data_IF_953177067920
#
_entry.id   IF_953177067920
#
_cell.length_a   1.000
_cell.length_b   1.000
_cell.length_c   1.000
_cell.angle_alpha   90.00
_cell.angle_beta   90.00
_cell.angle_gamma   90.00
#
_symmetry.space_group_name_H-M   'P 1'
#
loop_
_entity.id
_entity.type
_entity.pdbx_description
1 polymer ?
#
# COMPACT_ATOMS: atom_id res chain seq x y z
N UNK A 1 -18.33 -17.44 -3.49
CA UNK A 1 -18.31 -15.97 -2.61
C UNK A 1 -18.96 -15.42 -2.72
N UNK A 2 -19.98 -14.02 -1.97
CA UNK A 2 -21.47 -13.49 -2.23
C UNK A 2 -20.76 -12.56 -3.89
N UNK A 3 -19.76 -11.77 -3.57
CA UNK A 3 -19.18 -11.17 -4.64
C UNK A 3 -19.55 -11.50 -6.21
N UNK A 4 -19.29 -12.96 -6.38
CA UNK A 4 -18.71 -13.65 -7.03
C UNK A 4 -20.28 -13.99 -8.52
N UNK A 5 -21.79 -14.21 -7.63
CA UNK A 5 -22.80 -14.12 -7.72
C UNK A 5 -23.46 -13.25 -8.24
N UNK A 6 -22.66 -11.65 -8.27
CA UNK A 6 -22.99 -10.19 -8.65
C UNK A 6 -23.49 -10.47 -10.04
N UNK A 7 -24.75 -10.27 -10.70
CA UNK A 7 -24.47 -10.14 -12.29
C UNK A 7 -25.20 -8.86 -13.11
N UNK A 8 -25.61 -8.07 -12.13
CA UNK A 8 -26.64 -7.18 -12.71
C UNK A 8 -25.73 -5.61 -11.92
N UNK A 9 -26.80 -4.34 -11.74
CA UNK A 9 -26.02 -3.43 -11.66
C UNK A 9 -26.88 -3.33 -9.93
N UNK A 10 -27.71 -3.56 -10.24
CA UNK A 10 -28.79 -3.68 -8.81
C UNK A 10 -28.06 -5.16 -7.63
N UNK A 11 -27.07 -5.60 -7.90
CA UNK A 11 -26.46 -6.33 -7.15
C UNK A 11 -24.97 -5.95 -6.41
N UNK A 12 -24.88 -5.32 -7.72
CA UNK A 12 -23.95 -4.39 -7.43
C UNK A 12 -24.01 -2.80 -6.10
N UNK A 13 -25.38 -2.20 -6.42
CA UNK A 13 -26.26 -1.24 -5.21
C UNK A 13 -26.71 -1.82 -4.06
N UNK A 14 -26.97 -3.19 -4.22
CA UNK A 14 -27.43 -4.20 -2.95
C UNK A 14 -25.60 -4.70 -2.20
N UNK A 15 -25.15 -4.82 -2.83
CA UNK A 15 -23.94 -5.03 -2.04
C UNK A 15 -23.37 -3.82 -1.39
N UNK A 16 -23.17 -2.34 -1.60
CA UNK A 16 -22.89 -1.12 -1.10
C UNK A 16 -24.26 -0.99 0.11
N UNK A 17 -25.04 -1.21 0.09
CA UNK A 17 -26.11 -0.84 1.12
C UNK A 17 -25.89 -1.89 2.64
N UNK A 18 -25.77 -3.20 1.78
CA UNK A 18 -25.67 -4.58 2.60
C UNK A 18 -24.12 -4.84 3.49
N UNK A 19 -23.02 -3.34 3.04
CA UNK A 19 -21.58 -3.94 3.50
C UNK A 19 -22.25 -4.10 4.89
N UNK A 20 -21.00 -4.32 5.68
CA UNK A 20 -21.25 -3.90 7.53
C UNK A 20 -20.70 -2.63 7.69
N UNK A 21 -21.67 -2.12 8.83
CA UNK A 21 -21.04 -1.03 9.02
C UNK A 21 -19.87 -1.11 10.25
N UNK A 22 -18.87 -0.73 9.34
CA UNK A 22 -17.20 -0.58 10.70
C UNK A 22 -17.44 0.06 11.89
N UNK A 23 -18.69 1.40 11.87
CA UNK A 23 -19.04 2.07 12.85
C UNK A 23 -17.50 3.17 12.98
N UNK A 24 -17.62 3.57 14.05
CA UNK A 24 -16.43 4.50 14.90
C UNK A 24 -14.87 3.57 14.28
N UNK A 25 -14.89 2.15 14.50
CA UNK A 25 -13.26 1.74 14.22
C UNK A 25 -13.30 1.61 12.30
N UNK A 26 -12.05 1.99 12.50
CA UNK A 26 -11.47 2.19 10.90
C UNK A 26 -11.71 0.10 11.00
N UNK A 27 -11.64 0.24 9.89
CA UNK A 27 -11.97 -1.06 9.17
C UNK A 27 -10.97 -2.45 9.85
N UNK A 28 -9.43 -1.14 9.93
CA UNK A 28 -8.34 -2.54 10.56
C UNK A 28 -8.83 -2.72 12.09
N UNK A 29 -9.35 -1.92 12.63
CA UNK A 29 -9.58 -2.64 14.04
C UNK A 29 -10.89 -3.77 14.08
N UNK A 30 -11.54 -3.69 12.99
CA UNK A 30 -12.40 -4.40 12.93
C UNK A 30 -11.97 -5.64 12.88
N UNK A 31 -11.14 -5.84 11.27
CA UNK A 31 -10.69 -7.23 11.03
C UNK A 31 -9.57 -7.64 12.36
N UNK A 32 -9.27 -6.83 13.05
CA UNK A 32 -8.14 -7.31 14.31
C UNK A 32 -9.27 -8.18 15.61
N UNK A 33 -10.39 -7.35 15.63
CA UNK A 33 -10.95 -8.65 16.41
C UNK A 33 -11.15 -10.40 15.98
N UNK A 34 -10.53 -10.59 14.28
CA UNK A 34 -10.55 -11.76 14.17
C UNK A 34 -9.32 -12.33 13.79
N UNK A 35 -8.27 -11.92 14.39
CA UNK A 35 -6.95 -11.63 14.37
C UNK A 35 -6.77 -13.57 14.06
N UNK A 36 -7.37 -14.01 15.25
CA UNK A 36 -7.25 -15.37 16.21
C UNK A 36 -7.86 -16.44 15.20
N UNK A 37 -8.77 -15.83 14.54
CA UNK A 37 -9.52 -17.23 13.48
C UNK A 37 -9.19 -16.72 12.45
N UNK A 38 -8.25 -17.73 11.88
CA UNK A 38 -7.88 -17.33 10.04
C UNK A 38 -9.58 -17.42 9.19
N UNK A 39 -10.38 -18.20 9.71
CA UNK A 39 -11.75 -18.93 9.07
C UNK A 39 -12.61 -17.28 9.31
N UNK A 40 -13.26 -17.31 10.46
CA UNK A 40 -13.66 -15.96 10.70
C UNK A 40 -12.98 -14.77 9.88
N UNK A 41 -11.20 -14.55 9.83
CA UNK A 41 -11.32 -13.36 9.38
C UNK A 41 -11.31 -13.52 7.88
N UNK A 42 -11.54 -14.48 6.84
CA UNK A 42 -11.65 -14.87 5.71
C UNK A 42 -13.00 -14.10 5.57
N UNK A 43 -14.17 -15.33 5.53
CA UNK A 43 -15.20 -14.53 6.17
C UNK A 43 -15.93 -13.35 6.18
N UNK A 44 -15.11 -12.19 7.27
CA UNK A 44 -15.20 -10.78 6.93
C UNK A 44 -14.57 -10.18 6.22
N UNK A 45 -14.26 -10.90 5.53
CA UNK A 45 -13.10 -9.72 4.59
C UNK A 45 -13.37 -9.95 3.07
N UNK A 46 -14.33 -10.99 2.81
CA UNK A 46 -15.06 -11.68 1.65
C UNK A 46 -16.15 -10.35 1.35
N UNK A 47 -16.71 -9.85 2.70
CA UNK A 47 -17.94 -8.39 2.83
C UNK A 47 -17.20 -7.33 2.25
N UNK A 48 -16.31 -7.36 1.78
CA UNK A 48 -15.39 -6.03 1.29
C UNK A 48 -14.91 -6.29 -0.06
N UNK A 49 -14.98 -7.04 -0.26
CA UNK A 49 -14.83 -6.59 -2.00
C UNK A 49 -15.65 -6.20 -2.81
N UNK A 50 -15.33 -5.87 -3.62
CA UNK A 50 -13.88 -5.56 -4.69
C UNK A 50 -13.28 -4.49 -3.92
N UNK A 51 -13.20 -4.32 -2.96
CA UNK A 51 -12.06 -3.07 -2.20
C UNK A 51 -10.89 -4.00 -2.41
N UNK A 52 -9.75 -2.89 -1.93
CA UNK A 52 -8.27 -3.43 -2.75
C UNK A 52 -8.31 -4.24 -0.87
N UNK A 53 -8.57 -4.20 0.16
CA UNK A 53 -8.57 -4.19 1.30
C UNK A 53 -9.13 -5.52 1.37
N UNK A 54 -10.45 -5.93 1.14
CA UNK A 54 -11.17 -6.96 1.06
C UNK A 54 -9.88 -7.93 0.39
N UNK A 55 -9.58 -7.91 -0.76
CA UNK A 55 -8.68 -9.07 -1.58
C UNK A 55 -7.30 -9.20 -0.84
N UNK A 56 -6.72 -7.75 -0.34
CA UNK A 56 -5.49 -8.16 0.81
C UNK A 56 -5.51 -9.29 1.92
N UNK A 57 -6.92 -8.52 2.48
CA UNK A 57 -6.85 -9.69 4.28
C UNK A 57 -8.03 -10.90 3.70
N UNK A 58 -8.38 -11.61 2.37
CA UNK A 58 -9.20 -12.79 2.03
C UNK A 58 -7.80 -13.56 1.62
N UNK A 59 -6.95 -12.83 1.21
CA UNK A 59 -5.55 -13.83 0.50
C UNK A 59 -4.52 -14.02 2.12
N UNK A 60 -4.64 -12.79 3.53
CA UNK A 60 -3.70 -12.86 4.20
C UNK A 60 -4.92 -14.09 5.36
N UNK A 61 -5.86 -14.03 5.36
CA UNK A 61 -6.84 -14.84 6.03
C UNK A 61 -6.22 -17.00 5.36
N UNK A 62 -6.67 -16.64 4.28
CA UNK A 62 -6.28 -17.94 3.33
C UNK A 62 -4.58 -18.40 3.49
N UNK A 63 -3.86 -17.90 3.73
CA UNK A 63 -2.31 -17.80 4.22
C UNK A 63 -2.20 -18.82 5.72
N UNK A 64 -2.98 -17.87 6.25
CA UNK A 64 -3.05 -18.80 7.71
C UNK A 64 -3.12 -20.11 8.12
N UNK A 65 -4.82 -20.10 7.39
CA UNK A 65 -5.54 -21.11 6.82
C UNK A 65 -4.70 -22.06 6.48
N UNK A 66 -3.55 -22.00 5.07
CA UNK A 66 -2.59 -22.98 4.73
C UNK A 66 -1.82 -23.11 5.46
N UNK A 67 -1.38 -22.79 6.00
CA UNK A 67 -0.51 -22.62 7.09
C UNK A 67 -0.86 -23.60 8.24
N UNK A 68 -1.69 -23.86 8.32
CA UNK A 68 -2.36 -24.39 9.74
C UNK A 68 -2.74 -25.49 9.43
N UNK A 69 -3.39 -25.74 7.81
CA UNK A 69 -3.24 -27.27 7.39
C UNK A 69 -2.00 -27.84 7.34
N UNK A 70 -1.39 -27.25 6.40
CA UNK A 70 -0.05 -27.97 6.71
C UNK A 70 0.90 -28.90 7.31
N UNK A 71 0.91 -27.54 8.35
CA UNK A 71 1.36 -28.06 9.62
C UNK A 71 0.64 -29.55 10.42
N UNK A 72 -0.70 -29.58 9.92
CA UNK A 72 -1.88 -30.50 10.48
C UNK A 72 -1.74 -31.88 9.26
N UNK A 73 -0.70 -31.68 8.44
CA UNK A 73 -1.06 -32.23 7.05
C UNK A 73 -1.89 -33.02 6.17
N UNK A 74 -3.28 -31.39 6.15
CA UNK A 74 -4.44 -31.89 6.19
C UNK A 74 -4.26 -30.94 4.31
N UNK A 75 -4.95 -31.46 3.54
CA UNK A 75 -4.94 -30.74 1.96
C UNK A 75 -5.23 -29.68 2.27
N UNK A 76 -4.68 -28.64 1.24
CA UNK A 76 -5.01 -27.35 1.53
C UNK A 76 -4.91 -26.84 -0.23
N UNK A 77 -4.96 -27.44 -0.77
CA UNK A 77 -4.62 -26.96 -2.40
C UNK A 77 -6.05 -25.95 -2.95
N UNK A 78 -7.44 -26.41 -2.83
CA UNK A 78 -8.63 -25.91 -2.62
C UNK A 78 -8.28 -24.44 -1.97
N UNK A 79 -7.56 -24.18 -0.86
CA UNK A 79 -7.72 -22.59 -0.23
C UNK A 79 -5.84 -22.06 -1.35
N UNK A 80 -5.42 -22.67 -1.66
CA UNK A 80 -4.16 -22.04 -2.65
C UNK A 80 -4.66 -21.55 -3.91
N UNK A 81 -5.72 -22.75 -4.10
CA UNK A 81 -5.96 -21.89 -5.64
C UNK A 81 -7.02 -20.93 -5.03
N UNK A 82 -7.72 -20.82 -4.33
CA UNK A 82 -8.95 -19.72 -3.95
C UNK A 82 -7.74 -18.38 -3.71
N UNK A 83 -6.52 -18.61 -3.14
CA UNK A 83 -5.74 -17.36 -2.81
C UNK A 83 -5.39 -17.19 -4.19
N UNK A 84 -4.84 -17.82 -5.39
CA UNK A 84 -4.82 -17.30 -6.59
C UNK A 84 -5.58 -16.50 -7.35
N UNK A 85 -6.78 -16.92 -7.28
CA UNK A 85 -7.81 -16.79 -7.85
C UNK A 85 -8.00 -15.05 -7.36
N UNK A 86 -8.18 -15.03 -5.88
CA UNK A 86 -8.07 -13.73 -5.08
C UNK A 86 -7.17 -12.22 -6.16
N UNK A 87 -5.94 -13.26 -6.13
CA UNK A 87 -4.83 -12.30 -6.37
C UNK A 87 -4.99 -12.05 -8.18
N UNK A 88 -5.25 -13.30 -8.73
CA UNK A 88 -6.20 -13.04 -10.62
C UNK A 88 -7.17 -11.83 -10.49
N UNK A 89 -7.95 -12.12 -10.42
CA UNK A 89 -9.02 -10.99 -9.75
C UNK A 89 -8.82 -9.53 -9.13
N UNK A 90 -8.23 -9.29 -8.57
CA UNK A 90 -7.39 -8.06 -8.05
C UNK A 90 -6.78 -7.73 -9.40
N UNK A 91 -5.35 -8.46 -9.78
CA UNK A 91 -5.01 -7.96 -10.86
C UNK A 91 -5.95 -7.52 -12.12
N UNK A 92 -6.81 -7.53 -12.53
CA UNK A 92 -7.87 -6.88 -13.13
C UNK A 92 -7.96 -5.50 -12.64
N UNK A 93 -7.99 -4.76 -11.27
CA UNK A 93 -7.98 -3.45 -11.37
C UNK A 93 -6.84 -2.72 -11.51
N UNK A 94 -6.49 -1.98 -12.29
CA UNK A 94 -4.81 -1.04 -12.47
C UNK A 94 -5.01 -0.22 -11.04
N UNK A 95 -3.81 0.44 -11.09
CA UNK A 95 -3.80 1.38 -10.28
C UNK A 95 -4.85 2.36 -10.05
N UNK A 96 -4.92 3.09 -11.31
CA UNK A 96 -5.06 4.23 -11.91
C UNK A 96 -5.74 3.86 -13.13
N UNK A 97 -6.75 4.98 -13.33
CA UNK A 97 -7.88 4.81 -14.87
C UNK A 97 -7.24 5.70 -15.44
N UNK A 98 -7.41 5.43 -17.28
CA UNK A 98 -6.15 6.35 -18.17
C UNK A 98 -6.94 7.07 -18.46
N UNK A 99 -8.73 7.25 -18.09
CA UNK A 99 -9.48 8.35 -19.07
C UNK A 99 -9.79 9.12 -18.05
N UNK A 100 -9.50 8.68 -16.27
CA UNK A 100 -9.89 8.98 -15.32
C UNK A 100 -8.67 9.90 -14.06
N UNK A 101 -8.72 10.99 -13.85
CA UNK A 101 -7.83 11.21 -12.92
C UNK A 101 -7.99 10.70 -11.52
N UNK A 102 -8.95 9.73 -11.23
CA UNK A 102 -9.59 8.66 -10.43
C UNK A 102 -8.62 7.60 -10.19
N UNK A 103 -9.03 6.96 -8.68
CA UNK A 103 -8.46 5.89 -8.37
C UNK A 103 -8.83 5.08 -9.38
N UNK A 104 -8.54 3.56 -9.80
CA UNK A 104 -9.51 2.92 -10.80
C UNK A 104 -10.32 1.76 -9.72
N UNK A 105 -10.04 1.65 -8.59
CA UNK A 105 -11.00 0.80 -7.67
C UNK A 105 -12.27 1.48 -7.74
N UNK A 106 -12.48 2.70 -7.69
CA UNK A 106 -13.70 3.35 -7.84
C UNK A 106 -14.15 3.00 -9.16
N UNK A 107 -14.20 2.39 -10.29
CA UNK A 107 -15.04 2.02 -11.51
C UNK A 107 -14.97 0.33 -11.19
N UNK A 108 -13.88 -0.24 -10.31
CA UNK A 108 -14.11 -1.72 -10.34
C UNK A 108 -14.85 -2.04 -8.96
N UNK A 109 -15.45 -1.18 -8.03
CA UNK A 109 -16.68 -1.25 -7.53
C UNK A 109 -17.81 -1.22 -8.08
N UNK A 110 -17.84 -0.61 -9.00
CA UNK A 110 -19.19 -0.61 -10.08
C UNK A 110 -19.57 -1.48 -10.58
N UNK A 111 -18.10 -2.70 -11.16
CA UNK A 111 -18.31 -3.78 -11.80
C UNK A 111 -19.18 -4.89 -10.92
N UNK A 112 -20.07 -5.80 -11.55
CA UNK A 112 -20.45 -7.15 -11.05
C UNK A 112 -19.34 -7.71 -10.51
N UNK A 113 -19.21 -8.37 -9.53
CA UNK A 113 -18.22 -9.41 -9.12
C UNK A 113 -18.34 -10.63 -10.15
N UNK A 114 -19.75 -10.83 -10.73
CA UNK A 114 -19.54 -12.61 -11.00
C UNK A 114 -19.28 -12.26 -12.81
N UNK A 115 -19.09 -10.87 -13.20
CA UNK A 115 -18.81 -10.60 -14.63
C UNK A 115 -16.93 -11.26 -14.35
N UNK A 116 -16.35 -10.74 -13.43
CA UNK A 116 -14.71 -10.54 -13.25
C UNK A 116 -14.55 -12.41 -13.30
N UNK A 117 -15.63 -12.25 -11.79
CA UNK A 117 -15.17 -14.16 -11.79
C UNK A 117 -15.38 -15.33 -12.79
N UNK A 118 -16.31 -14.48 -13.53
CA UNK A 118 -16.11 -15.66 -14.31
C UNK A 118 -15.22 -15.50 -15.93
N UNK A 119 -14.42 -14.43 -15.75
CA UNK A 119 -13.16 -14.42 -16.71
C UNK A 119 -12.24 -15.63 -16.68
N UNK A 120 -11.95 -16.27 -17.29
CA UNK A 120 -10.96 -17.44 -17.22
C UNK A 120 -9.38 -17.10 -16.65
N UNK A 121 -9.47 -18.09 -15.97
CA UNK A 121 -8.21 -17.55 -15.05
C UNK A 121 -7.21 -18.99 -15.50
N UNK A 122 -6.32 -19.09 -16.45
CA UNK A 122 -5.16 -20.43 -16.91
C UNK A 122 -3.81 -19.97 -16.57
N UNK A 123 -3.57 -20.52 -15.40
CA UNK A 123 -2.41 -20.29 -14.75
C UNK A 123 -1.04 -20.05 -15.86
N UNK A 124 -1.52 -21.14 -16.80
CA UNK A 124 -0.24 -21.20 -17.71
C UNK A 124 0.48 -19.59 -18.69
N UNK A 125 -1.11 -19.43 -18.61
CA UNK A 125 -0.91 -17.54 -19.44
C UNK A 125 -0.74 -16.73 -18.20
N UNK A 126 -1.64 -16.47 -17.26
CA UNK A 126 -2.19 -15.65 -16.56
C UNK A 126 -0.46 -15.94 -15.30
N UNK A 127 -0.04 -17.05 -15.23
CA UNK A 127 1.34 -17.48 -14.12
C UNK A 127 1.31 -16.50 -13.15
N UNK A 128 2.21 -15.79 -11.85
CA UNK A 128 1.98 -15.47 -10.65
C UNK A 128 2.98 -14.20 -10.82
N UNK A 129 3.86 -14.20 -11.68
CA UNK A 129 4.82 -12.79 -11.42
C UNK A 129 3.76 -11.55 -11.53
N UNK A 130 2.95 -10.94 -11.63
CA UNK A 130 2.63 -9.72 -12.08
C UNK A 130 1.00 -10.00 -10.95
N UNK A 131 0.58 -11.00 -10.46
CA UNK A 131 0.04 -10.46 -9.24
C UNK A 131 0.55 -10.22 -7.98
N UNK A 132 0.09 -9.09 -7.58
CA UNK A 132 0.49 -8.67 -6.47
C UNK A 132 0.24 -9.10 -4.89
N UNK A 133 -0.66 -9.47 -4.95
CA UNK A 133 -1.12 -10.41 -3.64
C UNK A 133 -0.31 -11.69 -4.01
N UNK A 134 0.36 -12.71 -4.48
CA UNK A 134 1.02 -13.82 -4.36
C UNK A 134 2.34 -13.39 -4.00
N UNK A 135 2.69 -13.88 -3.03
CA UNK A 135 4.31 -13.65 -2.40
C UNK A 135 5.43 -15.04 -3.05
N UNK A 136 6.40 -15.11 -2.47
CA UNK A 136 7.20 -15.93 -2.54
C UNK A 136 7.37 -17.23 -2.52
N UNK A 137 6.33 -17.51 -1.40
CA UNK A 137 6.24 -18.82 -1.07
C UNK A 137 4.63 -19.43 -1.42
N UNK A 138 3.83 -18.85 -1.74
CA UNK A 138 2.69 -19.17 -2.72
C UNK A 138 3.20 -19.66 -4.26
N UNK A 139 3.97 -18.38 -4.53
CA UNK A 139 4.58 -18.92 -5.69
C UNK A 139 5.14 -20.27 -5.94
N UNK A 140 6.35 -20.76 -5.26
CA UNK A 140 6.90 -21.44 -4.70
C UNK A 140 5.88 -23.13 -4.34
N UNK A 141 4.63 -22.93 -3.83
CA UNK A 141 3.49 -23.92 -3.56
C UNK A 141 2.58 -24.28 -4.86
N UNK A 142 2.21 -22.98 -6.08
CA UNK A 142 1.89 -22.83 -7.05
C UNK A 142 2.45 -24.17 -8.28
N UNK A 143 3.92 -23.45 -8.07
CA UNK A 143 4.74 -24.24 -8.89
C UNK A 143 5.17 -25.65 -8.73
N UNK A 144 4.37 -25.73 -7.45
CA UNK A 144 5.46 -27.82 -6.93
C UNK A 144 3.97 -27.89 -7.67
N UNK A 145 2.96 -27.31 -7.51
CA UNK A 145 1.25 -28.09 -7.70
C UNK A 145 0.83 -28.47 -9.20
N UNK A 146 1.35 -27.41 -9.94
CA UNK A 146 0.99 -26.85 -11.38
C UNK A 146 2.04 -26.58 -12.33
N UNK A 147 3.39 -27.04 -12.02
CA UNK A 147 5.00 -26.48 -12.75
C UNK A 147 4.71 -24.96 -12.75
N UNK A 148 5.86 -24.74 -13.63
CA UNK A 148 6.32 -23.33 -13.69
C UNK A 148 5.58 -23.02 -15.11
N UNK A 149 4.69 -21.27 -14.83
CA UNK A 149 3.67 -21.34 -16.32
C UNK A 149 4.51 -20.91 -17.47
N UNK A 150 3.62 -21.03 -18.61
CA UNK A 150 4.71 -20.69 -19.78
C UNK A 150 4.83 -18.88 -20.08
N UNK A 151 4.30 -18.63 -19.33
CA UNK A 151 3.61 -16.66 -19.23
C UNK A 151 3.21 -16.34 -18.01
N UNK A 152 3.31 -15.20 -18.00
CA UNK A 152 3.27 -14.10 -16.91
C UNK A 152 2.14 -12.93 -17.43
N UNK A 153 1.35 -13.13 -16.58
CA UNK A 153 0.58 -12.41 -16.76
C UNK A 153 -0.26 -11.52 -15.90
N UNK A 154 -1.44 -10.35 -15.90
CA UNK A 154 -2.07 -9.62 -15.17
C UNK A 154 -3.81 -10.08 -15.57
N UNK A 155 -4.84 -10.06 -14.80
CA UNK A 155 -5.90 -10.64 -15.92
C UNK A 155 -6.31 -9.20 -16.50
N UNK A 156 -6.20 -7.72 -16.01
CA UNK A 156 -6.60 -6.96 -16.40
C UNK A 156 -5.76 -7.06 -17.92
N UNK A 157 -4.63 -7.26 -18.19
CA UNK A 157 -3.41 -7.27 -19.62
C UNK A 157 -4.66 -8.17 -20.68
N UNK A 158 -5.13 -9.53 -19.57
CA UNK A 158 -5.62 -10.77 -20.94
C UNK A 158 -6.95 -10.16 -21.31
N UNK A 159 -7.33 -9.31 -20.28
CA UNK A 159 -9.07 -8.65 -20.70
C UNK A 159 -9.19 -7.37 -20.55
N UNK A 160 -8.03 -6.51 -21.28
CA UNK A 160 -7.85 -5.27 -21.46
C UNK A 160 -9.49 -4.71 -22.12
N UNK A 161 -10.02 -5.10 -22.71
CA UNK A 161 -11.22 -4.46 -23.45
C UNK A 161 -12.56 -4.92 -22.86
N UNK A 162 -12.44 -5.61 -21.68
CA UNK A 162 -13.55 -5.84 -20.63
C UNK A 162 -13.24 -4.66 -19.69
N UNK A 163 -12.31 -4.31 -19.02
CA UNK A 163 -11.71 -3.36 -18.72
C UNK A 163 -12.34 -2.17 -19.04
N UNK A 164 -12.23 -1.76 -20.54
CA UNK A 164 -12.06 -0.35 -21.45
C UNK A 164 -13.52 -0.18 -21.29
N UNK A 165 -14.07 -1.07 -21.06
CA UNK A 165 -15.91 -1.00 -21.38
C UNK A 165 -16.09 -0.59 -20.04
N UNK A 166 -15.68 -1.08 -18.98
CA UNK A 166 -16.47 -0.69 -17.57
C UNK A 166 -16.34 0.61 -17.48
N UNK A 167 -14.93 0.92 -17.79
CA UNK A 167 -14.60 2.44 -17.74
C UNK A 167 -15.60 3.16 -18.71
N UNK A 168 -15.92 3.22 -19.76
CA UNK A 168 -16.58 4.28 -20.29
C UNK A 168 -17.92 3.86 -19.96
N UNK A 169 -18.61 2.57 -19.82
CA UNK A 169 -19.54 2.47 -18.59
C UNK A 169 -19.67 3.54 -17.57
N UNK A 170 -18.73 3.57 -16.67
CA UNK A 170 -18.65 4.59 -15.44
C UNK A 170 -18.76 5.94 -16.04
N UNK A 171 -18.00 6.21 -16.65
CA UNK A 171 -17.94 7.60 -17.52
C UNK A 171 -19.31 8.65 -17.81
N UNK A 172 -19.94 7.21 -19.19
CA UNK A 172 -21.35 7.60 -19.01
C UNK A 172 -22.48 7.96 -18.05
N UNK A 173 -21.96 7.02 -17.19
CA UNK A 173 -22.92 7.19 -15.76
C UNK A 173 -22.88 8.69 -14.49
N UNK A 174 -21.29 9.11 -14.60
CA UNK A 174 -21.01 9.91 -14.48
C UNK A 174 -21.31 11.26 -14.90
N UNK A 175 -21.12 11.23 -16.26
CA UNK A 175 -21.91 12.77 -17.28
C UNK A 175 -23.09 12.58 -17.13
N UNK A 176 -24.04 11.77 -17.04
CA UNK A 176 -25.49 11.43 -16.47
C UNK A 176 -25.84 11.79 -15.34
N UNK A 177 -25.17 11.60 -14.49
CA UNK A 177 -25.36 12.57 -12.84
C UNK A 177 -25.01 14.07 -12.64
N UNK A 178 -24.31 14.14 -13.44
CA UNK A 178 -23.34 15.71 -13.88
C UNK A 178 -24.75 17.03 -14.42
N UNK A 179 -25.16 16.12 -15.28
CA UNK A 179 -25.91 16.79 -16.14
C UNK A 179 -27.82 16.99 -15.41
N UNK A 180 -28.09 15.89 -14.62
CA UNK A 180 -29.50 15.64 -13.45
C UNK A 180 -29.11 17.07 -12.50
N UNK A 181 -28.24 17.27 -11.96
CA UNK A 181 -27.98 18.15 -10.84
C UNK A 181 -27.90 19.63 -11.32
N UNK A 182 -27.39 20.07 -12.53
CA UNK A 182 -27.36 21.22 -13.21
C UNK A 182 -28.71 21.24 -14.07
N UNK A 183 -30.08 20.82 -13.77
CA UNK A 183 -31.11 21.01 -14.63
C UNK A 183 -32.23 21.26 -13.73
N UNK A 184 -32.33 21.37 -12.39
CA UNK A 184 -33.50 21.54 -11.40
C UNK A 184 -33.42 22.79 -10.96
N UNK A 185 -33.70 23.87 -11.69
CA UNK A 185 -34.75 24.94 -10.58
C UNK A 185 -36.01 25.20 -11.51
N UNK A 186 -36.99 24.34 -11.03
CA UNK A 186 -38.22 24.89 -11.02
C UNK A 186 -39.08 24.11 -10.25
N UNK A 187 -39.97 24.76 -9.53
CA UNK A 187 -40.98 23.99 -8.24
C UNK A 187 -41.47 22.71 -8.32
N UNK A 188 -41.37 21.68 -7.59
CA UNK A 188 -41.43 20.53 -7.46
C UNK A 188 -43.53 20.29 -7.86
N UNK A 189 -43.79 18.64 -8.39
CA UNK A 189 -45.31 18.31 -8.17
C UNK A 189 -44.99 16.71 -7.89
N UNK A 190 -45.60 15.79 -6.91
CA UNK A 190 -45.00 14.72 -6.10
C UNK A 190 -44.79 13.25 -7.23
N UNK A 191 -43.78 13.21 -7.21
CA UNK A 191 -42.92 11.66 -7.32
C UNK A 191 -41.31 11.62 -6.46
N UNK A 192 -41.58 10.65 -5.66
CA UNK A 192 -40.63 10.14 -4.83
C UNK A 192 -39.36 9.62 -5.45
N UNK A 193 -38.71 10.39 -6.17
CA UNK A 193 -37.19 9.59 -7.19
C UNK A 193 -36.45 9.91 -5.77
N UNK A 194 -36.04 8.80 -5.60
CA UNK A 194 -34.75 8.71 -4.28
C UNK A 194 -33.58 8.93 -5.31
N UNK A 195 -33.10 9.54 -5.27
CA UNK A 195 -31.51 10.07 -5.58
C UNK A 195 -30.87 9.57 -5.28
N UNK A 196 -30.13 8.67 -5.98
CA UNK A 196 -28.97 7.67 -5.49
C UNK A 196 -28.25 8.49 -5.33
N UNK A 197 -27.29 8.79 -4.03
CA UNK A 197 -26.11 9.75 -3.65
C UNK A 197 -24.98 8.72 -4.25
N UNK A 198 -24.84 8.44 -5.50
CA UNK A 198 -23.19 8.46 -5.56
C UNK A 198 -21.66 9.04 -5.37
N UNK A 199 -21.23 8.31 -4.45
CA UNK A 199 -20.03 9.18 -3.88
C UNK A 199 -19.63 8.88 -2.56
N UNK A 200 -20.21 8.49 -1.57
CA UNK A 200 -19.52 8.41 0.13
C UNK A 200 -19.79 7.34 0.19
N UNK A 201 -18.60 6.57 0.39
CA UNK A 201 -18.67 5.16 0.90
C UNK A 201 -18.79 5.75 2.71
N UNK A 202 -19.03 4.98 3.37
CA UNK A 202 -19.84 4.81 4.50
C UNK A 202 -18.23 4.96 5.80
N UNK A 203 -16.87 4.81 4.82
CA UNK A 203 -15.50 5.77 5.21
C UNK A 203 -15.16 7.17 5.69
N UNK A 204 -16.06 7.73 4.52
CA UNK A 204 -16.17 9.30 4.74
C UNK A 204 -16.54 10.17 5.55
N UNK A 205 -17.84 9.27 6.22
CA UNK A 205 -18.71 10.03 7.14
C UNK A 205 -17.86 10.27 8.67
N UNK A 206 -17.67 11.47 8.52
CA UNK A 206 -16.94 12.02 9.83
C UNK A 206 -17.92 12.29 11.17
N UNK A 207 -17.71 11.15 12.28
CA UNK A 207 -18.77 11.49 13.55
C UNK A 207 -17.96 12.41 14.51
N UNK A 208 -18.87 12.77 15.12
CA UNK A 208 -18.28 13.59 16.45
C UNK A 208 -18.25 12.60 17.23
N UNK A 209 -17.71 13.47 18.89
CA UNK A 209 -17.02 12.38 19.80
C UNK A 209 -18.46 11.56 20.07
N UNK A 210 -19.23 11.48 19.96
CA UNK A 210 -20.97 11.00 20.39
C UNK A 210 -21.22 10.24 19.80
N UNK A 211 -20.61 9.67 18.56
CA UNK A 211 -21.16 8.89 17.27
C UNK A 211 -21.69 9.08 15.97
N UNK A 212 -22.35 10.61 16.09
CA UNK A 212 -23.32 11.09 15.60
C UNK A 212 -23.09 11.50 14.02
N UNK A 213 -23.66 11.45 12.98
CA UNK A 213 -22.95 12.09 11.66
C UNK A 213 -23.14 13.70 11.55
N UNK A 214 -21.81 14.08 11.27
CA UNK A 214 -21.63 15.25 11.41
C UNK A 214 -22.38 15.97 9.71
N UNK A 215 -23.02 17.00 9.22
CA UNK A 215 -23.19 16.78 7.83
C UNK A 215 -22.74 17.91 8.22
N UNK A 216 -21.81 17.62 7.30
CA UNK A 216 -20.26 18.57 6.62
C UNK A 216 -21.29 19.90 5.50
N UNK A 217 -20.90 20.97 5.98
CA UNK A 217 -21.43 22.50 5.38
C UNK A 217 -20.88 22.46 3.86
N UNK A 218 -21.41 22.82 2.76
CA UNK A 218 -21.00 23.37 1.27
C UNK A 218 -19.79 23.17 1.40
N UNK A 219 -19.21 22.64 0.28
CA UNK A 219 -18.04 22.26 -0.46
C UNK A 219 -18.07 23.72 -0.86
N UNK A 220 -16.92 24.67 -0.98
CA UNK A 220 -16.33 25.76 -0.99
C UNK A 220 -16.65 25.37 -2.83
N UNK A 221 -17.00 27.03 -3.46
CA UNK A 221 -17.26 27.17 -4.62
C UNK A 221 -16.05 27.21 -5.43
N UNK A 222 -15.87 26.15 -6.89
CA UNK A 222 -14.59 26.22 -7.45
C UNK A 222 -14.06 27.13 -7.70
N UNK A 223 -14.04 28.54 -7.80
CA UNK A 223 -12.98 29.57 -8.24
C UNK A 223 -12.47 29.40 -6.29
N UNK A 224 -12.96 29.52 -5.11
CA UNK A 224 -12.33 28.97 -3.99
C UNK A 224 -11.34 27.67 -3.84
N UNK A 225 -11.58 26.81 -4.47
CA UNK A 225 -10.78 25.99 -4.59
C UNK A 225 -8.89 26.18 -4.88
N UNK A 226 -9.81 26.71 -6.34
CA UNK A 226 -8.21 27.84 -7.12
C UNK A 226 -7.57 28.43 -6.54
N UNK A 227 -8.15 29.26 -5.43
CA UNK A 227 -7.21 30.13 -4.48
C UNK A 227 -6.65 29.51 -3.74
N UNK A 228 -7.05 28.49 -2.93
CA UNK A 228 -6.83 27.82 -1.69
C UNK A 228 -5.25 26.55 -2.44
N UNK A 229 -6.04 26.47 -3.83
CA UNK A 229 -4.94 25.15 -4.64
C UNK A 229 -3.38 26.50 -4.76
N UNK A 230 -3.87 27.20 -5.51
CA UNK A 230 -2.39 28.50 -5.54
C UNK A 230 -1.62 28.83 -4.14
N UNK A 231 -2.63 29.23 -3.24
CA UNK A 231 -1.89 29.59 -2.00
C UNK A 231 -0.70 28.74 -1.36
N UNK A 232 -1.61 27.34 -1.39
CA UNK A 232 -0.64 26.21 -1.18
C UNK A 232 0.12 25.80 -2.35
N UNK A 233 -0.02 25.81 -3.53
CA UNK A 233 1.86 25.25 -4.29
C UNK A 233 2.78 26.69 -3.93
N UNK A 234 2.06 28.09 -3.78
CA UNK A 234 3.37 29.15 -3.67
C UNK A 234 4.20 28.49 -2.01
N UNK A 235 3.33 28.01 -1.19
CA UNK A 235 4.01 28.00 0.09
C UNK A 235 4.65 26.75 0.23
N UNK A 236 4.05 25.54 -0.68
CA UNK A 236 4.68 24.33 -1.38
C UNK A 236 6.23 24.64 -2.20
N UNK A 237 6.24 25.28 -2.74
CA UNK A 237 7.70 25.76 -3.50
C UNK A 237 8.65 26.63 -2.29
N UNK A 238 8.05 27.56 -1.93
CA UNK A 238 9.06 27.97 -0.54
C UNK A 238 9.73 27.31 0.90
N UNK A 239 9.04 25.70 0.73
CA UNK A 239 9.33 24.69 1.54
C UNK A 239 10.40 23.66 1.00
N UNK A 240 10.00 23.38 -0.73
CA UNK A 240 10.74 22.45 -1.29
C UNK A 240 12.64 23.24 -1.44
N UNK A 241 12.81 24.87 -1.45
CA UNK A 241 13.34 25.33 -1.75
C UNK A 241 14.69 25.54 0.19
N UNK A 242 13.90 25.21 0.74
CA UNK A 242 14.42 25.11 2.40
C UNK A 242 14.67 23.75 2.50
N UNK A 243 14.24 22.58 1.77
CA UNK A 243 14.64 21.47 2.11
C UNK A 243 15.81 21.16 1.34
N UNK A 244 16.05 21.59 -0.29
CA UNK A 244 17.31 21.52 -1.17
C UNK A 244 18.51 22.15 -0.40
N UNK A 245 18.39 23.17 0.06
CA UNK A 245 19.24 23.87 1.01
C UNK A 245 19.51 23.31 2.24
N UNK A 246 18.77 22.13 3.04
CA UNK A 246 19.33 21.25 3.89
C UNK A 246 20.23 19.66 3.61
N UNK A 247 19.54 19.50 2.19
CA UNK A 247 20.27 18.34 1.56
C UNK A 247 21.19 18.93 1.01
N UNK A 248 21.97 19.87 0.31
CA UNK A 248 22.80 20.19 0.04
C UNK A 248 24.47 20.19 1.38
N UNK A 249 23.77 21.04 2.43
CA UNK A 249 24.05 21.35 3.74
C UNK A 249 25.02 19.91 4.56
N UNK A 250 24.25 18.60 4.38
CA UNK A 250 23.75 17.32 4.62
C UNK A 250 24.91 16.73 4.18
N UNK A 251 24.86 16.72 2.78
CA UNK A 251 26.10 16.21 1.92
C UNK A 251 27.12 16.85 1.88
N UNK A 252 27.55 18.27 1.92
CA UNK A 252 28.52 18.77 2.28
C UNK A 252 29.66 18.45 3.21
N UNK A 253 28.14 18.51 4.85
CA UNK A 253 29.10 17.56 5.80
C UNK A 253 29.53 15.98 5.64
N UNK A 254 28.49 15.60 5.12
CA UNK A 254 29.12 14.06 4.46
C UNK A 254 30.44 13.87 3.84
N UNK A 255 30.83 14.73 3.18
CA UNK A 255 32.14 14.60 2.36
C UNK A 255 32.76 14.94 3.71
N UNK A 256 32.87 16.42 3.93
CA UNK A 256 34.00 17.08 5.28
C UNK A 256 34.28 15.33 5.83
N UNK A 257 32.85 14.70 6.67
CA UNK A 257 33.55 13.27 7.72
C UNK A 257 34.45 12.19 6.87
N UNK A 258 34.10 11.97 5.51
CA UNK A 258 34.18 11.16 4.73
C UNK A 258 35.71 11.20 4.56
N UNK A 259 36.47 13.03 4.07
CA UNK A 259 37.54 13.35 4.33
C UNK A 259 38.31 12.99 5.32
N UNK A 260 37.74 13.60 6.19
CA UNK A 260 38.47 13.18 7.87
C UNK A 260 38.75 11.64 8.20
N UNK A 261 37.95 10.82 7.95
CA UNK A 261 37.90 9.31 8.45
C UNK A 261 39.03 8.49 7.14
N UNK A 262 39.17 9.54 5.93
CA UNK A 262 40.38 8.80 5.41
C UNK A 262 41.53 9.48 5.51
N UNK A 263 41.65 10.33 6.24
CA UNK A 263 43.02 11.46 6.62
C UNK A 263 43.18 10.28 7.93
N UNK A 264 42.39 9.94 9.03
CA UNK A 264 42.82 8.99 10.09
C UNK A 264 42.98 7.71 9.76
N UNK A 265 42.91 7.04 8.81
CA UNK A 265 42.79 5.65 8.51
C UNK A 265 44.61 6.13 7.92
N UNK A 266 45.11 7.03 7.18
CA UNK A 266 46.10 7.29 6.56
C UNK A 266 47.40 7.35 7.73
N UNK A 267 47.05 8.20 8.53
CA UNK A 267 47.36 8.46 10.00
C UNK A 267 47.67 7.46 10.79
N UNK A 268 46.86 6.66 10.91
CA UNK A 268 46.83 5.45 11.80
C UNK A 268 47.77 4.35 11.30
N UNK A 269 47.86 4.01 9.74
CA UNK A 269 48.87 3.55 9.20
C UNK A 269 50.44 4.12 9.38
N UNK A 270 50.57 5.69 9.08
CA UNK A 270 51.62 6.01 9.28
C UNK A 270 52.16 5.91 10.54
N UNK A 271 51.13 6.14 12.00
CA UNK A 271 51.33 5.96 13.23
C UNK A 271 52.09 4.24 13.38
N UNK A 272 51.04 3.14 12.68
CA UNK A 272 51.76 1.45 12.84
C UNK A 272 53.16 1.50 12.22
N UNK A 273 53.80 2.38 10.83
CA UNK A 273 54.72 2.10 10.78
C UNK A 273 55.87 2.59 11.13
N UNK A 274 55.57 3.53 11.74
CA UNK A 274 56.42 4.15 12.73
C UNK A 274 57.05 3.55 13.98
N UNK A 275 55.94 2.95 15.15
CA UNK A 275 56.03 2.22 16.33
C UNK A 275 56.60 0.82 15.94
N UNK A 276 56.32 0.33 14.90
CA UNK A 276 56.67 -1.03 14.50
C UNK A 276 58.74 -1.15 14.26
N UNK A 277 59.47 0.26 13.85
CA UNK A 277 60.13 0.48 13.17
C UNK A 277 61.46 1.20 13.99
N UNK A 278 61.02 1.57 15.36
CA UNK A 278 61.83 2.88 16.45
C UNK A 278 61.56 2.07 17.64
N UNK A 279 62.80 2.79 18.34
CA UNK A 279 63.10 2.52 19.90
C UNK A 279 62.50 3.49 20.73
N UNK A 280 62.15 2.58 21.65
CA UNK A 280 61.00 3.47 23.17
C UNK A 280 60.82 4.73 23.41
N UNK A 281 62.14 5.48 23.19
CA UNK A 281 62.42 6.70 23.32
C UNK A 281 61.35 7.50 22.17
N UNK A 282 61.35 7.24 20.69
CA UNK A 282 60.66 8.07 20.13
C UNK A 282 59.30 7.82 19.98
N UNK A 283 58.73 6.43 20.69
CA UNK A 283 57.23 6.54 21.04
C UNK A 283 56.83 7.15 21.95
N UNK A 284 57.54 7.42 22.68
CA UNK A 284 57.27 8.39 24.02
C UNK A 284 56.84 10.07 23.67
N UNK A 285 58.06 10.60 22.61
CA UNK A 285 57.78 12.13 21.87
C UNK A 285 56.85 12.23 20.39
N UNK A 286 56.17 10.89 20.50
CA UNK A 286 55.12 10.89 19.18
C UNK A 286 53.88 10.88 20.13
N UNK A 287 53.84 10.59 21.51
CA UNK A 287 52.92 10.35 22.06
C UNK A 287 52.04 12.01 22.69
N UNK A 288 53.56 12.33 23.38
CA UNK A 288 53.29 14.16 23.80
C UNK A 288 52.74 14.91 22.80
N UNK A 289 52.62 14.80 21.76
CA UNK A 289 52.09 15.76 20.49
C UNK A 289 50.56 15.30 20.66
N UNK A 290 49.74 16.75 21.53
CA UNK A 290 48.38 16.94 22.34
C UNK A 290 47.38 16.43 20.80
N UNK A 291 47.81 16.52 19.25
CA UNK A 291 47.16 16.24 18.38
C UNK A 291 46.57 14.66 18.12
N UNK A 292 47.34 13.97 18.53
CA UNK A 292 47.37 12.64 18.25
C UNK A 292 46.64 11.53 19.34
N UNK A 293 46.63 12.19 20.54
CA UNK A 293 45.35 11.86 21.75
C UNK A 293 43.98 11.51 21.27
N UNK A 294 43.80 13.07 20.53
CA UNK A 294 42.51 12.17 20.17
C UNK A 294 41.81 11.94 19.27
N UNK A 295 43.02 11.53 18.34
CA UNK A 295 42.61 10.63 17.21
C UNK A 295 42.12 8.97 17.62
N UNK A 296 42.88 8.56 18.67
CA UNK A 296 43.08 7.28 19.48
C UNK A 296 41.69 7.68 20.08
N UNK A 297 41.65 8.38 20.97
CA UNK A 297 40.08 8.67 21.78
C UNK A 297 38.97 8.33 21.19
N UNK A 298 38.53 8.93 20.08
CA UNK A 298 37.89 8.93 19.23
C UNK A 298 36.82 7.12 18.34
N UNK A 299 38.64 6.24 18.54
CA UNK A 299 38.50 5.37 17.68
C UNK A 299 37.85 3.88 18.85
N UNK A 300 38.52 4.39 19.95
CA UNK A 300 37.68 3.86 21.17
C UNK A 300 36.21 3.72 21.51
N UNK A 301 35.95 4.60 21.41
CA UNK A 301 34.27 4.94 21.54
C UNK A 301 33.82 4.06 20.63
N UNK A 302 34.15 4.22 19.49
CA UNK A 302 33.22 3.41 18.57
C UNK A 302 33.55 1.97 18.84
N UNK A 303 34.31 1.39 19.12
CA UNK A 303 34.46 -0.05 19.55
C UNK A 303 33.15 -0.86 20.51
N UNK A 304 33.27 0.40 21.80
CA UNK A 304 32.40 -0.07 23.20
C UNK A 304 31.13 -0.05 22.71
N UNK A 305 30.24 0.86 21.65
CA UNK A 305 29.23 0.58 20.91
C UNK A 305 28.64 -0.48 20.06
N UNK A 306 29.68 -1.48 19.67
CA UNK A 306 29.92 -2.29 18.83
C UNK A 306 29.92 -3.84 19.83
N UNK A 307 30.10 -3.47 20.73
CA UNK A 307 30.04 -5.25 21.74
C UNK A 307 28.93 -4.86 22.84
N UNK A 308 28.13 -3.82 22.80
CA UNK A 308 26.86 -3.48 23.72
C UNK A 308 25.73 -4.48 23.01
N UNK A 309 25.80 -3.98 21.69
CA UNK A 309 25.20 -4.96 20.21
C UNK A 309 25.12 -6.35 20.44
N UNK A 310 26.10 -7.08 20.91
CA UNK A 310 26.20 -8.86 20.71
C UNK A 310 25.85 -8.94 21.66
N UNK A 311 25.92 -8.58 23.05
CA UNK A 311 25.37 -9.20 24.57
C UNK A 311 23.57 -9.04 24.82
N UNK A 312 22.89 -8.73 23.83
CA UNK A 312 21.28 -8.74 23.68
C UNK A 312 20.83 -9.68 23.24
N UNK A 313 21.43 -10.19 22.26
CA UNK A 313 21.03 -11.89 21.40
C UNK A 313 21.57 -13.52 22.34
N UNK A 314 22.16 -13.08 23.56
CA UNK A 314 21.86 -14.27 24.27
C UNK A 314 20.96 -14.13 25.58
#
# INVERSE_FOLDING_TARGET
MRWQQEKTLQDVELRAESRPDTGFLSWSNYIKKHREDPNKRYQVAQQFLPWPIGFKESVLALRAIIRDKSKAHLDYKSDLLSLYHLAAWESFCPKQCESLDDPAFKVFEQIPGGLVAGLPVDYQQLGYQQLKLVTKTDAKMLVELYGEPKQHSSLNQLYTEVWQRAEQDYLHRLQRSQFVEQGDNQPKADASIVTPQYGLSSASKKYDINGQPIVSEKLPSKAEQHIKARIKSSQKVAQETKKSDRYSALVARGKQFSGLAIQALRDRALIKERVLGSSLNNIKHTLANKKMVVVLGASCLVITRKLRSHNRNK
#
